data_IF_496139387598
#
_entry.id   IF_496139387598
#
_cell.length_a   1.000
_cell.length_b   1.000
_cell.length_c   1.000
_cell.angle_alpha   90.00
_cell.angle_beta   90.00
_cell.angle_gamma   90.00
#
_symmetry.space_group_name_H-M   'P 1'
#
loop_
_entity.id
_entity.type
_entity.pdbx_description
1 polymer ?
#
# COMPACT_ATOMS: atom_id res chain seq x y z
N UNK A 1 0.88 15.63 -8.28
CA UNK A 1 0.06 14.62 -7.39
C UNK A 1 1.42 14.70 -6.72
N UNK A 2 1.04 14.35 -5.24
CA UNK A 2 1.52 14.34 -4.28
C UNK A 2 2.06 13.01 -4.00
N UNK A 3 2.94 12.48 -3.94
CA UNK A 3 3.72 11.38 -3.94
C UNK A 3 3.10 10.90 -2.61
N UNK A 4 2.66 9.54 -2.13
CA UNK A 4 1.75 8.78 -1.10
C UNK A 4 3.20 8.35 -0.60
N UNK A 5 3.51 8.97 0.51
CA UNK A 5 4.37 8.62 1.66
C UNK A 5 4.52 6.90 2.13
N UNK A 6 5.14 6.57 1.44
CA UNK A 6 5.34 4.54 2.40
C UNK A 6 5.64 5.13 3.88
N UNK A 7 5.24 3.98 4.44
CA UNK A 7 5.43 3.82 6.14
C UNK A 7 6.98 4.07 6.11
N UNK A 8 7.39 4.03 7.23
CA UNK A 8 8.73 4.02 7.78
C UNK A 8 9.19 2.84 8.45
N UNK A 9 9.93 2.13 7.50
CA UNK A 9 10.16 0.84 8.32
C UNK A 9 10.62 0.81 9.83
N UNK A 10 10.42 0.09 10.66
CA UNK A 10 10.92 0.08 11.90
C UNK A 10 12.14 -0.26 12.24
N UNK A 11 12.92 0.71 13.21
CA UNK A 11 13.94 0.64 13.12
C UNK A 11 14.59 -0.85 13.88
N UNK A 12 15.39 -1.21 13.86
CA UNK A 12 15.86 -2.93 14.72
C UNK A 12 16.54 -2.56 16.14
N UNK A 13 16.26 -3.47 17.11
CA UNK A 13 16.77 -2.93 18.46
C UNK A 13 18.25 -3.37 18.50
N UNK A 14 18.79 -2.73 19.09
CA UNK A 14 20.23 -3.26 19.34
C UNK A 14 20.53 -4.92 19.97
N UNK A 15 21.64 -5.18 19.45
CA UNK A 15 22.12 -6.54 19.76
C UNK A 15 21.92 -7.30 21.49
N UNK A 16 22.18 -5.70 21.99
CA UNK A 16 21.80 -6.30 23.48
C UNK A 16 20.52 -5.79 24.26
N UNK A 17 19.96 -5.84 22.99
CA UNK A 17 17.84 -5.35 23.74
C UNK A 17 17.44 -6.42 24.47
N UNK A 18 16.54 -5.93 25.36
CA UNK A 18 16.07 -6.75 25.99
C UNK A 18 14.95 -7.71 24.97
N UNK A 19 14.36 -9.08 25.78
CA UNK A 19 13.68 -10.10 24.72
C UNK A 19 12.26 -9.30 24.57
N UNK A 20 11.55 -8.23 25.77
CA UNK A 20 10.95 -7.49 25.48
C UNK A 20 10.31 -6.65 24.30
N UNK A 21 11.95 -6.37 24.03
CA UNK A 21 11.98 -5.04 22.96
C UNK A 21 12.39 -5.74 21.63
N UNK A 22 12.25 -6.98 21.67
CA UNK A 22 12.42 -7.70 20.46
C UNK A 22 11.10 -7.97 19.93
N UNK A 23 10.56 -8.64 20.84
CA UNK A 23 8.82 -8.83 20.89
C UNK A 23 7.84 -7.99 19.94
N UNK A 24 8.21 -6.47 20.59
CA UNK A 24 7.90 -4.78 20.20
C UNK A 24 8.23 -4.82 18.85
N UNK A 25 9.41 -5.25 18.64
CA UNK A 25 9.89 -4.84 16.99
C UNK A 25 9.59 -5.81 16.45
N UNK A 26 8.80 -7.01 16.46
CA UNK A 26 8.50 -8.30 15.70
C UNK A 26 7.31 -7.50 14.92
N UNK A 27 6.08 -7.34 16.42
CA UNK A 27 4.85 -6.73 16.41
C UNK A 27 4.70 -5.23 14.97
N UNK A 28 5.63 -4.59 15.88
CA UNK A 28 5.87 -3.42 15.00
C UNK A 28 6.08 -3.32 13.27
N UNK A 29 6.61 -4.41 13.33
CA UNK A 29 7.04 -5.45 11.68
C UNK A 29 5.98 -5.61 11.22
N UNK A 30 5.37 -6.73 11.46
CA UNK A 30 3.79 -7.24 11.05
C UNK A 30 2.45 -6.21 10.73
N UNK A 31 2.50 -4.69 11.78
CA UNK A 31 2.13 -3.52 11.38
C UNK A 31 2.55 -2.96 10.05
N UNK A 32 4.04 -2.90 10.32
CA UNK A 32 4.44 -2.12 8.99
C UNK A 32 4.44 -2.74 7.85
N UNK A 33 4.32 -4.42 7.70
CA UNK A 33 4.30 -4.92 6.44
C UNK A 33 2.98 -5.19 5.84
N UNK A 34 2.02 -4.88 7.00
CA UNK A 34 0.27 -4.54 6.51
C UNK A 34 0.23 -3.50 5.83
N UNK A 35 0.69 -1.65 6.49
CA UNK A 35 0.10 -0.64 5.89
C UNK A 35 1.14 -0.71 4.49
N UNK A 36 2.51 -1.31 4.55
CA UNK A 36 3.34 -1.21 3.38
C UNK A 36 2.50 -1.93 2.12
N UNK A 37 1.50 -2.63 2.64
CA UNK A 37 1.14 -3.74 1.41
C UNK A 37 0.08 -2.93 0.78
N UNK A 38 -0.71 -2.06 2.08
CA UNK A 38 -1.77 -1.45 1.43
C UNK A 38 -1.39 0.01 0.98
N UNK A 39 -0.61 0.60 1.06
CA UNK A 39 -0.19 1.36 0.64
C UNK A 39 0.36 1.41 -0.96
N UNK A 40 1.29 0.21 -1.16
CA UNK A 40 1.34 -0.29 -2.40
C UNK A 40 -0.18 -0.26 -3.57
N UNK A 41 -0.71 -1.55 -2.88
CA UNK A 41 -1.97 -1.91 -3.57
C UNK A 41 -2.93 -0.96 -4.07
N UNK A 42 -3.36 0.40 -3.17
CA UNK A 42 -3.99 1.16 -3.39
C UNK A 42 -4.02 1.57 -4.65
N UNK A 43 -2.62 2.51 -5.31
CA UNK A 43 -2.70 3.29 -6.23
C UNK A 43 -2.99 1.92 -7.74
N UNK A 44 -3.02 0.74 -7.43
CA UNK A 44 -3.19 -0.36 -8.72
C UNK A 44 -4.20 -0.69 -8.68
N UNK A 45 -5.60 -0.57 -7.56
CA UNK A 45 -6.98 -0.92 -7.07
C UNK A 45 -7.28 0.95 -8.35
N UNK A 46 -7.09 2.01 -7.66
CA UNK A 46 -7.49 2.85 -8.45
C UNK A 46 -6.85 3.18 -9.63
N UNK A 47 -5.94 2.55 -10.30
CA UNK A 47 -6.03 2.36 -11.52
C UNK A 47 -6.35 1.78 -12.52
N UNK A 48 -7.02 0.49 -12.22
CA UNK A 48 -7.78 -0.74 -12.78
C UNK A 48 -9.23 -0.19 -12.38
N UNK A 49 -9.69 0.60 -11.41
CA UNK A 49 -11.15 1.19 -12.03
C UNK A 49 -11.15 2.14 -12.76
N UNK A 50 -10.17 3.52 -13.22
CA UNK A 50 -10.00 4.32 -13.95
C UNK A 50 -10.35 3.44 -15.79
N UNK A 51 -9.45 2.51 -15.49
CA UNK A 51 -9.14 1.86 -16.71
C UNK A 51 -10.43 1.06 -17.73
N UNK A 52 -11.27 0.57 -16.28
CA UNK A 52 -12.32 -0.24 -16.49
C UNK A 52 -13.41 1.04 -16.90
N UNK A 53 -13.51 2.23 -16.30
CA UNK A 53 -14.59 2.98 -16.53
C UNK A 53 -14.81 3.91 -17.53
N UNK A 54 -13.20 3.69 -18.02
CA UNK A 54 -12.78 4.81 -19.09
C UNK A 54 -13.23 3.75 -20.19
N UNK A 55 -12.65 2.25 -20.54
CA UNK A 55 -13.18 1.00 -21.33
C UNK A 55 -14.52 1.34 -21.50
N UNK A 56 -15.15 1.52 -20.36
CA UNK A 56 -17.07 1.10 -20.40
C UNK A 56 -17.55 2.27 -21.21
N UNK A 57 -17.46 4.00 -21.38
CA UNK A 57 -17.08 4.73 -21.60
C UNK A 57 -16.90 4.96 -22.94
N UNK A 58 -16.20 4.53 -23.60
CA UNK A 58 -15.63 4.76 -24.75
C UNK A 58 -16.43 3.41 -25.39
N UNK A 59 -17.03 2.23 -24.64
CA UNK A 59 -17.94 1.51 -25.35
C UNK A 59 -18.86 1.91 -25.58
N UNK A 60 -19.55 2.59 -24.72
CA UNK A 60 -21.00 3.45 -24.96
C UNK A 60 -20.67 4.56 -25.88
N UNK A 61 -19.80 5.27 -25.98
CA UNK A 61 -19.36 6.40 -27.38
C UNK A 61 -19.63 6.15 -28.38
N UNK A 62 -18.83 4.41 -28.49
CA UNK A 62 -18.68 4.29 -29.67
C UNK A 62 -20.02 3.54 -29.99
N UNK A 63 -21.03 3.25 -28.96
CA UNK A 63 -22.40 2.67 -29.36
C UNK A 63 -23.76 3.60 -30.14
N UNK A 64 -23.29 5.14 -29.79
CA UNK A 64 -23.94 6.33 -29.91
C UNK A 64 -23.94 6.71 -31.01
N UNK A 65 -22.31 6.51 -31.76
CA UNK A 65 -22.00 7.42 -32.89
C UNK A 65 -21.86 6.29 -34.08
#
# INVERSE_FOLDING_TARGET
>A
MKRRKLPKKPKQPKAGASIKTWEAYETRMVKYAAKYKEAKEAPEKKRKLRDAITEKVGKILKKVA
#
